data_IF_997217348450
#
_entry.id   IF_997217348450
#
_cell.length_a   1.000
_cell.length_b   1.000
_cell.length_c   1.000
_cell.angle_alpha   90.00
_cell.angle_beta   90.00
_cell.angle_gamma   90.00
#
_symmetry.space_group_name_H-M   'P 1'
#
loop_
_entity.id
_entity.type
_entity.pdbx_description
1 polymer ?
#
# COMPACT_ATOMS: atom_id res chain seq x y z
N UNK A 1 -16.45 -6.67 11.30
CA UNK A 1 -15.71 -6.23 11.45
C UNK A 1 -15.83 -4.95 10.53
N UNK A 2 -15.96 -3.61 10.88
CA UNK A 2 -16.05 -2.81 9.34
C UNK A 2 -14.89 -2.79 8.68
N UNK A 3 -13.73 -3.46 9.14
CA UNK A 3 -12.91 -3.29 8.77
C UNK A 3 -12.51 -3.66 7.06
N UNK A 4 -13.13 -5.07 7.28
CA UNK A 4 -13.32 -5.66 6.12
C UNK A 4 -13.46 -4.79 4.80
N UNK A 5 -14.28 -3.72 5.05
CA UNK A 5 -14.51 -2.97 3.59
C UNK A 5 -12.96 -2.54 2.68
N UNK A 6 -11.86 -2.48 4.02
CA UNK A 6 -10.70 -1.98 3.55
C UNK A 6 -9.47 -3.01 3.44
N UNK A 7 -10.32 -3.81 3.11
CA UNK A 7 -9.58 -5.30 3.13
C UNK A 7 -8.81 -4.82 2.10
N UNK A 8 -6.92 -5.76 2.06
CA UNK A 8 -6.19 -5.55 0.53
C UNK A 8 -6.15 -4.15 0.00
N UNK A 9 -6.95 -3.02 1.08
CA UNK A 9 -5.93 -1.45 0.43
C UNK A 9 -5.71 -0.76 1.63
N UNK A 10 -4.54 0.10 1.37
CA UNK A 10 -3.61 0.57 2.27
C UNK A 10 -3.56 1.95 2.06
N UNK A 11 -3.25 2.67 2.89
CA UNK A 11 -2.88 4.40 2.52
C UNK A 11 -1.52 4.05 2.17
N UNK A 12 -1.05 4.94 1.67
CA UNK A 12 0.78 5.27 1.37
C UNK A 12 1.21 5.32 2.51
N UNK A 13 1.64 6.01 3.49
CA UNK A 13 1.50 5.96 4.97
C UNK A 13 1.93 4.84 5.11
N UNK A 14 0.92 3.79 4.97
CA UNK A 14 0.63 2.60 6.25
C UNK A 14 1.69 1.78 5.30
N UNK A 15 1.29 1.98 3.59
CA UNK A 15 2.44 0.85 3.12
C UNK A 15 3.95 0.91 2.90
N UNK A 16 4.23 2.68 3.27
CA UNK A 16 5.48 3.24 3.88
C UNK A 16 5.75 2.53 5.14
N UNK A 17 5.63 2.22 5.93
CA UNK A 17 5.30 1.68 7.21
C UNK A 17 6.10 0.31 7.22
N UNK A 18 4.96 -0.25 6.55
CA UNK A 18 5.43 -2.02 6.24
C UNK A 18 6.52 -2.41 5.63
N UNK A 19 6.71 -1.26 4.57
CA UNK A 19 8.44 -1.90 3.79
C UNK A 19 9.47 -0.81 4.11
N UNK A 20 9.43 -0.02 5.05
CA UNK A 20 10.36 0.45 5.65
C UNK A 20 10.79 1.81 4.50
N UNK A 21 10.15 2.16 4.06
CA UNK A 21 9.77 3.58 2.94
C UNK A 21 9.16 4.70 3.23
N UNK A 22 9.59 5.85 2.72
CA UNK A 22 8.67 7.30 2.64
C UNK A 22 7.50 7.17 1.71
N UNK A 23 6.60 7.63 2.26
CA UNK A 23 5.45 7.69 1.61
C UNK A 23 5.91 8.35 0.07
N UNK A 24 6.90 9.52 0.26
CA UNK A 24 7.36 10.25 -0.96
C UNK A 24 7.91 8.80 -1.94
N UNK A 25 8.87 7.94 -1.47
CA UNK A 25 9.03 6.87 -2.72
C UNK A 25 8.08 6.50 -3.18
N UNK A 26 6.73 6.23 -2.64
CA UNK A 26 5.22 5.26 -3.46
C UNK A 26 5.26 6.78 -4.46
N UNK A 27 5.16 8.11 -4.10
CA UNK A 27 4.53 8.88 -5.14
C UNK A 27 5.21 9.16 -5.89
N UNK A 28 6.70 8.73 -5.92
CA UNK A 28 7.58 9.23 -7.02
C UNK A 28 6.91 7.70 -7.84
N UNK A 29 7.02 6.70 -7.37
CA UNK A 29 7.35 5.32 -8.16
C UNK A 29 5.57 5.88 -8.98
N UNK A 30 4.55 5.99 -8.60
CA UNK A 30 3.17 6.50 -9.24
C UNK A 30 3.54 7.48 -10.59
N UNK A 31 4.26 8.41 -10.17
CA UNK A 31 4.80 9.56 -11.19
C UNK A 31 5.44 8.92 -12.40
N UNK A 32 6.02 7.87 -12.12
CA UNK A 32 7.59 7.47 -13.03
C UNK A 32 6.20 6.40 -13.73
N UNK A 33 5.37 6.25 -13.25
CA UNK A 33 3.99 4.79 -14.29
C UNK A 33 4.64 3.92 -13.75
N UNK A 34 4.88 3.20 -12.69
CA UNK A 34 5.64 2.43 -12.21
C UNK A 34 3.39 1.22 -11.28
N UNK A 35 3.09 2.36 -10.71
CA UNK A 35 1.34 1.71 -10.99
C UNK A 35 0.23 2.54 -11.54
N UNK A 36 -0.31 1.88 -12.00
CA UNK A 36 -1.71 1.92 -12.44
C UNK A 36 -2.62 2.85 -11.87
N UNK A 37 -2.78 4.19 -11.96
CA UNK A 37 -3.96 5.09 -11.41
C UNK A 37 -5.02 4.44 -11.76
N UNK A 38 -5.86 4.30 -10.56
CA UNK A 38 -7.28 3.28 -10.65
C UNK A 38 -7.41 2.10 -10.60
N UNK A 39 -6.23 1.41 -10.80
CA UNK A 39 -6.16 -0.06 -10.82
C UNK A 39 -5.02 -0.29 -9.07
N UNK A 40 -3.72 0.28 -9.87
CA UNK A 40 -3.07 0.08 -8.47
C UNK A 40 -3.22 1.08 -6.96
N UNK A 41 -3.66 2.04 -7.72
CA UNK A 41 -3.72 3.26 -7.09
C UNK A 41 -4.38 4.02 -6.92
N UNK A 42 -5.08 4.90 -5.76
CA UNK A 42 -6.10 5.68 -6.18
C UNK A 42 -6.02 6.77 -5.03
N UNK A 43 -6.35 7.79 -5.53
CA UNK A 43 -6.36 9.31 -4.80
C UNK A 43 -7.60 9.50 -4.08
N UNK A 44 -8.16 9.39 -2.54
CA UNK A 44 -9.58 9.32 -1.99
C UNK A 44 -9.39 11.14 -1.19
N UNK A 45 -9.37 11.63 -1.58
CA UNK A 45 -9.34 13.02 -0.69
C UNK A 45 -7.85 13.50 -1.13
N UNK A 46 -7.41 13.44 -0.10
CA UNK A 46 -5.75 13.61 0.07
C UNK A 46 -4.98 12.84 0.66
N UNK A 47 -5.56 11.72 0.57
CA UNK A 47 -4.93 10.77 0.88
C UNK A 47 -4.92 9.70 -0.39
N UNK A 48 -3.32 8.77 -0.72
CA UNK A 48 -3.60 7.98 -1.58
C UNK A 48 -3.59 6.56 -1.22
N UNK A 49 -4.22 5.54 -1.62
CA UNK A 49 -4.87 4.22 -1.36
C UNK A 49 -3.87 3.41 -2.54
N UNK A 50 -3.89 2.55 -2.02
CA UNK A 50 -2.44 1.51 -3.13
C UNK A 50 -3.21 0.26 -2.54
N UNK A 51 -3.46 -0.77 -3.67
CA UNK A 51 -3.58 -2.34 -3.09
C UNK A 51 -2.71 -3.07 -2.65
N UNK A 52 -2.95 -4.35 -1.89
CA UNK A 52 -2.29 -5.33 -1.54
C UNK A 52 -1.47 -5.99 -2.88
N UNK A 53 -2.51 -6.47 -3.61
CA UNK A 53 -1.78 -6.53 -4.98
C UNK A 53 -0.49 -5.74 -5.68
N UNK A 54 -0.66 -4.63 -5.54
CA UNK A 54 0.25 -3.77 -6.39
C UNK A 54 1.64 -3.49 -5.52
N UNK A 55 1.27 -4.04 -4.20
CA UNK A 55 2.68 -3.71 -2.53
C UNK A 55 3.23 -5.01 -2.66
N UNK A 56 2.03 -6.19 -3.37
CA UNK A 56 3.39 -7.42 -3.79
C UNK A 56 3.69 -7.31 -4.96
N UNK A 57 3.80 -7.18 -5.91
CA UNK A 57 4.06 -6.72 -6.83
C UNK A 57 4.88 -6.23 -7.32
N UNK A 58 5.19 -5.14 -6.40
CA UNK A 58 6.18 -4.12 -6.41
C UNK A 58 7.48 -4.55 -5.55
N UNK A 59 7.27 -4.95 -4.26
CA UNK A 59 7.91 -5.17 -2.92
C UNK A 59 7.73 -6.14 -2.47
N UNK A 60 7.24 -7.74 -2.86
CA UNK A 60 7.11 -8.94 -2.16
C UNK A 60 5.80 -8.96 -0.96
N UNK A 61 5.55 -10.17 -0.76
CA UNK A 61 4.62 -10.24 -0.13
C UNK A 61 5.31 -10.76 1.47
N UNK A 62 6.31 -11.02 1.74
CA UNK A 62 7.11 -11.46 3.07
C UNK A 62 6.97 -10.18 4.10
N UNK A 63 7.27 -9.08 3.44
CA UNK A 63 6.79 -8.09 4.87
C UNK A 63 5.90 -7.44 4.76
N UNK A 64 5.08 -7.84 3.84
CA UNK A 64 3.72 -7.34 4.06
C UNK A 64 3.14 -8.52 4.92
N UNK A 65 3.39 -9.65 4.89
CA UNK A 65 3.12 -10.98 5.54
C UNK A 65 3.45 -10.43 6.93
N UNK A 66 4.51 -10.13 7.41
CA UNK A 66 5.33 -10.26 8.85
C UNK A 66 4.67 -9.17 9.39
N UNK A 67 4.08 -7.96 8.71
CA UNK A 67 3.50 -7.00 9.31
C UNK A 67 2.50 -7.52 9.85
N UNK A 68 1.60 -8.10 8.88
CA UNK A 68 -0.04 -8.75 9.58
C UNK A 68 0.00 -9.77 10.76
N UNK A 69 1.04 -10.64 10.24
CA UNK A 69 1.31 -11.37 11.62
C UNK A 69 1.66 -10.33 13.04
N UNK A 70 2.62 -9.61 12.40
CA UNK A 70 2.85 -9.15 14.04
C UNK A 70 1.61 -8.19 13.96
N UNK A 71 0.32 -7.69 13.97
CA UNK A 71 -0.39 -6.85 13.72
C UNK A 71 -1.50 -7.98 14.86
N UNK A 72 -1.61 -8.98 14.64
CA UNK A 72 -2.56 -9.56 15.19
C UNK A 72 -2.31 -9.75 16.86
N UNK A 73 -0.91 -9.70 17.13
CA UNK A 73 -0.46 -9.13 18.53
C UNK A 73 -1.30 -8.20 19.12
#
# INVERSE_FOLDING_TARGET
>A
MANGSFEGLYTFGEAAKIYGLDDSCLRKRVARGKFVIGEDVKKMGATWIITEQALVNSFGVEKLKNYKEGEIK
#
